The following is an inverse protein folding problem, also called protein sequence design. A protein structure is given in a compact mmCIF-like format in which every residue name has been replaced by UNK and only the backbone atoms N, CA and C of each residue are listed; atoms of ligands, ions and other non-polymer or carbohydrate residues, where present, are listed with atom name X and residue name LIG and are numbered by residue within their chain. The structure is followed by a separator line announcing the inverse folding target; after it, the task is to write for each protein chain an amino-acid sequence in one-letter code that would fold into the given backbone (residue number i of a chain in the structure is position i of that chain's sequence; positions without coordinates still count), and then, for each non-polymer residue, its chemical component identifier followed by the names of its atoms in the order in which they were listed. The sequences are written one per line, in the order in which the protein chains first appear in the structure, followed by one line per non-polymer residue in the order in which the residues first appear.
data_IF_118244751483
#
_entry.id   IF_118244751483
#
_cell.length_a   1.000
_cell.length_b   1.000
_cell.length_c   1.000
_cell.angle_alpha   90.00
_cell.angle_beta   90.00
_cell.angle_gamma   90.00
#
_symmetry.space_group_name_H-M   'P 1'
#
loop_
_entity.id
_entity.type
_entity.pdbx_description
1 polymer ?
#
# COMPACT_ATOMS: atom_id res chain seq x y z
N UNK A 1 19.14 -31.22 60.21
CA UNK A 1 18.26 -30.49 60.11
C UNK A 1 18.27 -29.56 59.17
N UNK A 2 18.89 -28.54 59.57
CA UNK A 2 19.30 -27.25 59.03
C UNK A 2 19.91 -27.75 57.06
N UNK A 3 20.55 -28.99 57.12
CA UNK A 3 20.84 -29.03 55.48
C UNK A 3 19.32 -29.66 54.62
N UNK A 4 18.88 -30.15 54.79
CA UNK A 4 17.66 -31.36 54.58
C UNK A 4 16.72 -29.89 54.20
N UNK A 5 16.47 -28.49 55.55
CA UNK A 5 15.44 -27.29 54.76
C UNK A 5 16.07 -26.75 53.46
N UNK A 6 17.10 -26.62 53.56
CA UNK A 6 17.71 -25.37 52.26
C UNK A 6 17.93 -26.49 51.29
N UNK A 7 18.15 -28.00 51.02
CA UNK A 7 18.05 -28.71 49.80
C UNK A 7 16.26 -28.69 49.14
N UNK A 8 15.50 -28.15 49.95
CA UNK A 8 14.08 -28.09 50.09
C UNK A 8 13.60 -27.18 49.15
N UNK A 9 14.24 -25.60 49.81
CA UNK A 9 14.14 -24.52 49.47
C UNK A 9 14.45 -24.60 47.87
N UNK A 10 15.88 -25.06 47.15
CA UNK A 10 16.61 -24.99 46.28
C UNK A 10 16.05 -26.11 45.20
N UNK A 11 14.90 -26.81 45.34
CA UNK A 11 14.35 -27.69 44.72
C UNK A 11 13.23 -27.01 44.31
N UNK A 12 12.59 -26.38 44.98
CA UNK A 12 11.13 -25.26 45.19
C UNK A 12 11.36 -24.34 43.92
N UNK A 13 12.41 -23.43 44.79
CA UNK A 13 13.03 -22.50 43.29
C UNK A 13 13.63 -22.92 42.10
N UNK A 14 13.98 -24.09 41.99
CA UNK A 14 14.06 -24.32 40.63
C UNK A 14 12.25 -24.80 39.54
N UNK A 15 11.79 -25.57 40.73
CA UNK A 15 10.59 -25.51 40.18
C UNK A 15 9.63 -24.44 39.74
N UNK A 16 9.78 -23.45 40.54
CA UNK A 16 8.94 -21.81 40.10
C UNK A 16 9.38 -21.57 39.19
N UNK A 17 11.00 -21.45 38.95
CA UNK A 17 11.81 -20.53 38.08
C UNK A 17 11.42 -21.44 36.51
N UNK A 18 10.93 -22.59 36.42
CA UNK A 18 10.76 -23.47 35.46
C UNK A 18 9.70 -23.58 35.19
N UNK A 19 8.24 -22.92 36.21
CA UNK A 19 6.96 -22.65 35.86
C UNK A 19 6.86 -21.28 35.21
N UNK A 20 7.56 -20.41 35.26
CA UNK A 20 7.94 -18.91 35.14
C UNK A 20 8.40 -19.07 33.91
N UNK A 21 9.44 -19.76 33.42
CA UNK A 21 10.09 -19.73 32.00
C UNK A 21 8.81 -20.68 30.69
N UNK A 22 7.98 -21.77 31.68
CA UNK A 22 7.15 -22.30 30.76
C UNK A 22 6.04 -21.04 30.37
N UNK A 23 5.57 -20.39 31.25
CA UNK A 23 4.80 -19.33 31.41
C UNK A 23 5.10 -18.38 30.09
N UNK A 24 5.91 -18.57 30.14
CA UNK A 24 7.08 -17.15 29.28
C UNK A 24 6.89 -17.39 27.73
N UNK A 25 7.45 -19.41 27.37
CA UNK A 25 7.20 -19.36 26.71
C UNK A 25 5.80 -19.28 25.95
N UNK A 26 5.00 -19.95 26.80
CA UNK A 26 3.92 -19.75 25.83
C UNK A 26 3.00 -18.81 25.80
N UNK A 27 3.39 -17.78 26.33
CA UNK A 27 3.23 -16.30 26.15
C UNK A 27 3.63 -16.08 24.57
N UNK A 28 5.00 -16.23 24.13
CA UNK A 28 5.54 -16.18 23.57
C UNK A 28 4.98 -16.68 22.02
N UNK A 29 4.91 -18.06 22.50
CA UNK A 29 3.85 -18.70 21.18
C UNK A 29 2.87 -17.92 20.72
N UNK A 30 2.37 -17.52 21.56
CA UNK A 30 0.87 -17.34 21.42
C UNK A 30 1.05 -15.65 20.52
N UNK A 31 2.04 -14.51 21.04
CA UNK A 31 1.97 -13.59 19.89
C UNK A 31 2.76 -13.47 19.07
N UNK A 32 3.40 -14.94 19.01
CA UNK A 32 4.04 -15.22 17.58
C UNK A 32 3.31 -15.77 16.65
N UNK A 33 1.90 -16.32 16.93
CA UNK A 33 0.90 -16.77 16.68
C UNK A 33 0.17 -15.59 15.73
N UNK A 34 -0.21 -14.77 16.95
CA UNK A 34 -0.93 -13.51 16.70
C UNK A 34 -0.49 -12.46 15.72
N UNK A 35 0.62 -12.37 15.56
CA UNK A 35 2.02 -11.92 14.77
C UNK A 35 1.80 -12.21 13.17
N UNK A 36 1.88 -13.56 13.13
CA UNK A 36 1.99 -14.38 12.11
C UNK A 36 0.71 -14.47 11.49
N UNK A 37 -0.37 -14.31 11.98
CA UNK A 37 -1.82 -14.11 11.17
C UNK A 37 -1.65 -12.63 10.99
N UNK A 38 -1.49 -11.75 11.49
CA UNK A 38 -1.94 -10.70 11.00
C UNK A 38 -0.49 -10.14 9.92
N UNK A 39 0.20 -10.55 9.99
CA UNK A 39 1.39 -10.97 8.66
C UNK A 39 0.48 -11.39 7.71
N UNK A 40 0.02 -12.31 7.98
CA UNK A 40 -0.59 -13.29 6.95
C UNK A 40 -1.79 -12.70 5.87
N UNK A 41 -2.45 -12.04 7.08
CA UNK A 41 -3.89 -11.22 6.81
C UNK A 41 -3.15 -9.48 5.69
N UNK A 42 -2.41 -8.99 6.24
CA UNK A 42 -1.58 -7.66 5.54
C UNK A 42 -0.77 -8.46 3.94
N UNK A 43 -0.76 -9.10 3.51
CA UNK A 43 -0.33 -10.25 2.52
C UNK A 43 -1.31 -10.66 1.73
N UNK A 44 -2.51 -11.33 2.39
CA UNK A 44 -3.54 -11.20 1.24
C UNK A 44 -4.19 -10.27 0.52
N UNK A 45 -4.55 -8.58 1.55
CA UNK A 45 -5.36 -7.87 1.34
C UNK A 45 -3.92 -6.97 0.25
N UNK A 46 -2.50 -7.37 0.37
CA UNK A 46 -1.75 -6.77 -0.74
C UNK A 46 -1.98 -7.01 -2.45
N UNK A 47 -2.32 -8.77 -1.96
CA UNK A 47 -2.92 -9.12 -2.96
C UNK A 47 -3.67 -9.06 -3.62
N UNK A 48 -4.68 -8.76 -3.09
CA UNK A 48 -6.07 -8.45 -3.84
C UNK A 48 -6.15 -7.26 -4.07
N UNK A 49 -5.06 -6.23 -3.46
CA UNK A 49 -5.07 -4.63 -3.86
C UNK A 49 -4.37 -5.08 -5.33
N UNK A 50 -3.53 -5.67 -5.26
CA UNK A 50 -2.67 -5.64 -6.98
C UNK A 50 -3.66 -6.51 -8.02
N UNK A 51 -4.16 -7.72 -7.80
CA UNK A 51 -5.35 -7.64 -8.38
C UNK A 51 -6.14 -7.36 -8.91
N UNK A 52 -6.86 -6.06 -8.03
CA UNK A 52 -7.94 -5.26 -8.69
C UNK A 52 -6.95 -4.40 -9.56
N UNK A 53 -5.77 -4.06 -9.39
CA UNK A 53 -5.61 -2.89 -10.22
C UNK A 53 -4.69 -3.58 -11.66
N UNK A 54 -4.57 -4.50 -11.00
CA UNK A 54 -3.96 -5.56 -12.82
C UNK A 54 -6.20 -6.12 -13.79
N UNK A 55 -6.63 -6.07 -13.32
CA UNK A 55 -7.91 -6.30 -13.40
C UNK A 55 -8.44 -5.04 -14.47
N UNK A 56 -8.72 -4.00 -13.44
CA UNK A 56 -8.99 -2.43 -14.09
C UNK A 56 -8.10 -1.99 -15.05
N UNK A 57 -6.89 -2.29 -15.17
CA UNK A 57 -5.66 -2.09 -16.38
C UNK A 57 -6.06 -2.50 -17.28
N UNK A 58 -6.45 -4.52 -17.67
CA UNK A 58 -6.40 -4.91 -18.63
C UNK A 58 -7.77 -4.52 -19.09
N UNK A 59 -8.92 -4.41 -18.26
CA UNK A 59 -10.40 -4.25 -18.73
C UNK A 59 -10.18 -2.98 -19.34
N UNK A 60 -9.44 -1.83 -19.25
CA UNK A 60 -10.01 -0.68 -19.30
C UNK A 60 -8.62 0.01 -20.12
N UNK A 61 -7.68 -0.14 -20.15
CA UNK A 61 -6.18 -0.18 -20.91
C UNK A 61 -5.86 -0.80 -22.20
N UNK A 62 -5.71 -0.15 -23.43
CA UNK A 62 -4.95 -0.79 -24.23
C UNK A 62 -3.65 0.26 -24.64
N UNK A 63 -2.96 -0.23 -24.44
CA UNK A 63 -1.76 0.48 -25.27
C UNK A 63 -1.53 2.05 -24.25
N UNK A 64 -1.89 3.16 -24.98
CA UNK A 64 -2.38 4.38 -24.81
C UNK A 64 -3.79 4.67 -24.36
N UNK A 65 -4.13 4.00 -25.00
CA UNK A 65 -5.52 4.00 -25.35
C UNK A 65 -6.75 3.67 -23.78
N UNK A 66 -7.14 4.47 -23.01
CA UNK A 66 -7.80 4.70 -21.92
C UNK A 66 -9.37 4.48 -22.26
N UNK A 67 -10.23 3.91 -21.31
CA UNK A 67 -11.55 3.98 -21.70
C UNK A 67 -12.38 4.57 -20.88
N UNK A 68 -12.28 5.43 -20.54
CA UNK A 68 -12.86 7.09 -19.75
C UNK A 68 -13.76 6.41 -19.38
N UNK A 69 -15.18 5.33 -20.29
CA UNK A 69 -16.77 5.34 -19.82
C UNK A 69 -16.30 4.49 -18.55
N UNK A 70 -15.86 3.57 -19.45
CA UNK A 70 -16.15 2.47 -18.83
C UNK A 70 -15.39 2.71 -17.11
N UNK A 71 -14.14 3.48 -16.81
CA UNK A 71 -13.25 3.86 -15.55
C UNK A 71 -14.26 4.46 -14.83
N UNK A 72 -15.03 5.59 -15.58
CA UNK A 72 -16.11 6.67 -14.72
C UNK A 72 -17.47 5.89 -14.12
N UNK A 73 -17.85 5.38 -15.03
CA UNK A 73 -18.93 3.86 -14.20
C UNK A 73 -18.34 3.38 -12.96
N UNK A 74 -17.06 2.80 -12.99
CA UNK A 74 -16.52 2.26 -11.97
C UNK A 74 -16.42 3.32 -10.83
N UNK A 75 -16.20 4.51 -11.22
CA UNK A 75 -15.74 5.46 -9.69
C UNK A 75 -15.54 6.82 -10.77
N UNK A 76 -17.06 7.95 -10.36
CA UNK A 76 -16.86 8.92 -10.75
C UNK A 76 -15.24 9.93 -10.31
N UNK A 77 -14.82 9.40 -9.61
CA UNK A 77 -13.97 9.94 -8.99
C UNK A 77 -12.67 10.38 -10.04
N UNK A 78 -12.74 9.15 -10.52
CA UNK A 78 -11.41 9.02 -11.00
C UNK A 78 -11.11 9.90 -12.32
N UNK A 79 -9.85 10.66 -12.65
CA UNK A 79 -10.05 11.81 -12.61
C UNK A 79 -8.69 12.18 -13.95
N UNK A 80 -7.76 10.92 -13.90
CA UNK A 80 -6.74 10.35 -14.87
C UNK A 80 -5.72 9.12 -14.59
N UNK A 81 -4.92 8.89 -15.44
CA UNK A 81 -4.09 7.55 -15.45
C UNK A 81 -2.94 7.97 -15.62
N UNK A 82 -2.25 7.22 -14.52
CA UNK A 82 -0.79 7.87 -14.68
C UNK A 82 0.19 6.64 -14.36
N UNK A 83 1.32 6.78 -15.45
CA UNK A 83 1.74 5.77 -16.16
C UNK A 83 3.53 6.16 -15.98
N UNK A 84 4.71 5.01 -15.64
CA UNK A 84 6.04 5.32 -16.02
C UNK A 84 6.44 4.41 -16.26
N UNK A 85 6.93 4.68 -17.46
CA UNK A 85 7.86 3.37 -18.26
C UNK A 85 9.01 2.91 -17.71
N UNK A 86 8.41 1.73 -17.61
CA UNK A 86 10.25 0.65 -16.42
C UNK A 86 10.04 0.85 -14.97
N UNK A 87 8.80 1.21 -14.77
CA UNK A 87 8.22 0.93 -12.95
C UNK A 87 6.94 0.11 -12.98
N UNK A 88 6.70 0.11 -12.20
CA UNK A 88 5.68 -0.42 -11.68
C UNK A 88 4.10 0.52 -11.56
N UNK A 89 4.07 1.69 -11.84
CA UNK A 89 3.48 2.89 -12.04
C UNK A 89 2.84 2.95 -12.94
N UNK A 90 1.49 2.05 -12.68
CA UNK A 90 0.31 2.32 -13.94
C UNK A 90 -1.05 2.40 -13.25
N UNK A 91 -1.37 3.35 -12.92
CA UNK A 91 -2.72 3.49 -12.05
C UNK A 91 -3.51 4.51 -12.53
N UNK A 92 -5.10 4.35 -11.87
CA UNK A 92 -6.15 5.26 -12.09
C UNK A 92 -5.68 6.26 -11.30
N UNK A 93 -5.75 7.65 -11.32
CA UNK A 93 -5.81 8.75 -10.45
C UNK A 93 -7.60 9.19 -10.07
N UNK A 94 -7.49 9.09 -8.69
CA UNK A 94 -8.98 9.67 -8.11
C UNK A 94 -8.92 11.20 -7.52
N UNK A 95 -9.83 11.83 -7.39
CA UNK A 95 -9.80 13.07 -6.60
C UNK A 95 -11.01 12.79 -5.71
N UNK A 96 -11.00 12.62 -4.62
CA UNK A 96 -11.69 12.99 -3.38
C UNK A 96 -12.15 14.53 -2.87
N UNK A 97 -13.34 14.63 -2.14
CA UNK A 97 -13.49 15.65 -1.73
C UNK A 97 -12.59 16.55 -0.46
N UNK A 98 -11.64 15.27 0.14
CA UNK A 98 -10.92 16.07 0.97
C UNK A 98 -9.10 14.88 0.51
N UNK A 99 -8.26 15.37 1.30
CA UNK A 99 -6.83 14.26 0.98
C UNK A 99 -7.17 12.86 1.57
N UNK A 100 -7.68 13.06 2.63
CA UNK A 100 -7.98 12.01 3.44
C UNK A 100 -9.05 10.50 2.81
N UNK A 101 -10.28 11.05 1.75
CA UNK A 101 -10.80 10.45 1.24
C UNK A 101 -9.89 9.15 0.11
N UNK A 102 -9.18 8.81 -0.26
CA UNK A 102 -8.79 7.95 -0.97
C UNK A 102 -7.16 7.50 0.08
N UNK A 103 -6.63 7.93 0.86
CA UNK A 103 -5.65 7.25 1.43
C UNK A 103 -5.36 6.40 2.16
N UNK A 104 -6.56 5.68 2.48
CA UNK A 104 -6.68 4.47 2.71
C UNK A 104 -8.31 3.88 2.01
N UNK A 105 -8.40 4.39 0.63
CA UNK A 105 -9.61 3.31 0.03
C UNK A 105 -9.01 3.24 -1.12
N UNK A 106 -9.56 2.17 -1.87
CA UNK A 106 -9.15 2.11 -3.23
C UNK A 106 -9.76 2.72 -4.52
N UNK A 107 -9.81 2.52 -5.51
CA UNK A 107 -10.51 3.19 -6.75
C UNK A 107 -11.85 2.47 -6.74
N UNK A 108 -12.53 1.19 -5.97
CA UNK A 108 -13.63 1.06 -6.45
C UNK A 108 -14.46 1.16 -4.28
N UNK A 109 -13.67 2.27 -3.75
CA UNK A 109 -14.32 2.96 -2.97
C UNK A 109 -14.46 2.07 -1.66
N UNK A 110 -13.42 1.04 -1.58
CA UNK A 110 -13.20 -0.36 -0.62
C UNK A 110 -12.00 0.30 0.18
N UNK A 111 -11.73 0.11 1.30
CA UNK A 111 -11.00 0.03 2.38
C UNK A 111 -10.00 -0.80 2.33
N UNK A 112 -8.59 -0.03 2.12
CA UNK A 112 -7.38 -0.90 1.81
C UNK A 112 -6.25 -0.05 2.46
N UNK A 113 -4.88 -0.67 3.15
CA UNK A 113 -3.93 -0.02 3.48
C UNK A 113 -3.23 0.65 2.58
N UNK A 114 -3.23 0.48 1.22
CA UNK A 114 -2.41 0.92 0.29
C UNK A 114 -3.35 2.19 -0.33
N UNK A 115 -4.52 1.96 -0.33
CA UNK A 115 -5.42 3.45 -0.90
C UNK A 115 -5.23 3.27 -2.74
N UNK A 116 -5.51 4.50 -2.83
CA UNK A 116 -5.00 5.01 -4.23
C UNK A 116 -4.44 6.33 -4.70
N UNK A 117 -3.68 6.19 -5.66
CA UNK A 117 -3.14 7.36 -6.20
C UNK A 117 -4.32 8.30 -6.38
N UNK A 118 -4.35 9.56 -6.08
CA UNK A 118 -4.67 10.65 -5.52
C UNK A 118 -4.05 11.94 -5.80
N UNK A 119 -5.17 12.73 -6.79
CA UNK A 119 -4.27 14.62 -6.45
C UNK A 119 -4.79 14.68 -5.63
N UNK A 120 -4.35 16.13 -5.26
CA UNK A 120 -5.16 17.03 -4.33
C UNK A 120 -6.56 17.49 -4.23
N UNK A 121 -6.98 17.40 -3.07
CA UNK A 121 -8.37 17.82 -3.14
C UNK A 121 -9.03 19.26 -3.57
N UNK A 122 -7.45 20.19 -3.82
CA UNK A 122 -7.23 21.56 -3.89
C UNK A 122 -7.33 22.06 -5.28
N UNK A 123 -6.65 20.50 -5.78
CA UNK A 123 -6.14 20.98 -7.15
C UNK A 123 -7.17 20.96 -8.66
N UNK A 124 -6.76 21.77 -9.18
CA UNK A 124 -7.61 21.96 -10.79
C UNK A 124 -7.55 20.27 -11.71
N UNK A 125 -8.75 19.62 -11.42
CA UNK A 125 -8.81 18.13 -12.57
C UNK A 125 -8.88 18.50 -13.75
N UNK A 126 -8.91 19.71 -14.72
CA UNK A 126 -8.16 20.01 -16.42
C UNK A 126 -7.14 20.11 -16.66
N UNK A 127 -6.30 19.98 -15.27
CA UNK A 127 -4.51 20.12 -15.61
C UNK A 127 -4.67 21.08 -16.54
N UNK A 128 -4.20 22.34 -16.15
CA UNK A 128 -4.11 23.65 -17.39
C UNK A 128 -2.72 23.35 -17.19
N UNK A 129 -1.97 23.72 -18.46
CA UNK A 129 -0.56 23.78 -17.63
C UNK A 129 0.50 24.50 -17.35
N UNK A 130 -0.41 25.49 -16.57
CA UNK A 130 0.62 26.61 -15.93
C UNK A 130 -0.33 26.03 -14.04
N UNK A 131 -0.79 24.85 -14.27
CA UNK A 131 -1.11 24.08 -12.93
C UNK A 131 -0.03 23.57 -11.84
N UNK A 132 -0.15 23.85 -10.76
CA UNK A 132 0.39 22.97 -10.17
C UNK A 132 -0.51 21.83 -9.69
N UNK A 133 -0.43 20.40 -9.87
CA UNK A 133 -0.82 19.61 -9.64
C UNK A 133 -0.08 18.49 -8.74
N UNK A 134 -0.31 18.02 -7.24
CA UNK A 134 0.32 16.99 -6.60
C UNK A 134 -0.86 16.11 -6.23
N UNK A 135 0.18 15.31 -6.56
CA UNK A 135 -0.05 14.07 -6.45
C UNK A 135 -0.02 13.08 -5.05
N UNK A 136 -0.75 12.23 -4.63
CA UNK A 136 -0.14 11.60 -3.52
C UNK A 136 -0.60 9.66 -3.49
N UNK A 137 0.61 9.24 -3.17
CA UNK A 137 0.55 7.53 -3.31
C UNK A 137 0.62 7.26 -2.15
N UNK A 138 1.27 5.83 -1.52
CA UNK A 138 1.96 5.22 -0.57
C UNK A 138 2.82 4.69 -1.54
N UNK A 139 4.20 4.93 -0.32
CA UNK A 139 5.21 4.10 -1.00
C UNK A 139 5.29 2.63 -0.59
N UNK A 140 4.63 1.60 -0.94
CA UNK A 140 4.57 0.23 -0.48
C UNK A 140 5.68 -0.49 -0.25
N UNK A 141 5.94 -1.57 0.47
CA UNK A 141 7.36 -2.12 0.84
C UNK A 141 6.99 -3.46 -0.56
N UNK A 142 5.75 -3.92 -0.93
CA UNK A 142 5.57 -4.93 -2.21
C UNK A 142 5.77 -4.07 -3.43
N UNK A 143 6.54 -2.88 -3.59
CA UNK A 143 7.05 -2.19 -4.50
C UNK A 143 6.11 -1.53 -5.25
N UNK A 144 4.72 -1.55 -4.84
CA UNK A 144 3.37 -1.29 -5.06
C UNK A 144 3.31 0.41 -5.61
N UNK A 145 2.09 1.16 -6.21
CA UNK A 145 1.56 2.53 -5.79
C UNK A 145 3.29 3.51 -5.97
N UNK A 146 3.61 4.52 -5.32
CA UNK A 146 4.68 5.00 -5.25
C UNK A 146 5.88 4.63 -5.43
N UNK A 147 6.27 3.43 -4.82
CA UNK A 147 7.17 2.91 -4.42
C UNK A 147 8.10 2.88 -5.30
N UNK A 148 8.31 3.37 -6.53
CA UNK A 148 9.45 2.97 -8.18
C UNK A 148 9.73 4.56 -7.84
N UNK A 149 8.82 5.34 -7.37
CA UNK A 149 9.24 6.94 -8.10
C UNK A 149 10.51 7.35 -7.32
N UNK A 150 11.44 6.15 -6.41
CA UNK A 150 12.79 6.39 -5.62
C UNK A 150 14.27 5.95 -6.82
N UNK A 151 13.33 5.38 -7.89
CA UNK A 151 14.13 5.29 -9.12
C UNK A 151 14.93 6.87 -9.79
N UNK A 152 13.89 7.40 -9.57
CA UNK A 152 14.04 8.98 -10.31
C UNK A 152 15.31 9.37 -9.42
N UNK A 153 16.15 8.77 -8.12
CA UNK A 153 16.85 9.58 -7.53
C UNK A 153 18.19 9.36 -8.10
N UNK A 154 18.23 8.72 -9.40
CA UNK A 154 19.12 8.04 -10.31
C UNK A 154 18.75 8.75 -11.12
N UNK A 155 20.14 9.71 -11.06
CA UNK A 155 19.83 10.62 -12.94
C UNK A 155 19.71 9.86 -14.07
N UNK A 156 20.36 8.85 -14.34
CA UNK A 156 20.27 7.74 -15.48
C UNK A 156 19.39 7.40 -15.77
N UNK A 157 18.10 6.93 -15.11
CA UNK A 157 17.13 6.84 -15.05
C UNK A 157 15.84 8.05 -14.88
N UNK A 158 15.84 9.31 -13.89
CA UNK A 158 15.24 10.15 -14.35
C UNK A 158 15.55 11.08 -16.11
N UNK A 159 16.85 10.54 -16.33
CA UNK A 159 16.93 11.43 -17.82
C UNK A 159 16.12 10.21 -19.10
N UNK A 160 16.05 9.10 -18.82
CA UNK A 160 15.53 8.44 -19.78
C UNK A 160 14.32 8.27 -19.61
N UNK A 161 13.21 8.36 -18.86
CA UNK A 161 11.99 8.14 -18.32
C UNK A 161 11.46 9.05 -17.87
N UNK A 162 9.83 9.53 -18.05
CA UNK A 162 9.02 10.59 -17.96
C UNK A 162 7.68 9.93 -17.19
N UNK A 163 6.73 10.42 -16.99
CA UNK A 163 5.70 10.56 -15.81
C UNK A 163 4.55 10.96 -17.01
N UNK A 164 3.81 10.38 -17.21
CA UNK A 164 3.18 10.26 -18.17
C UNK A 164 1.86 10.41 -17.15
N UNK A 165 0.67 11.32 -17.95
CA UNK A 165 -0.48 11.70 -17.28
C UNK A 165 -1.74 11.45 -18.15
N UNK A 166 -2.26 10.79 -18.23
CA UNK A 166 -3.36 10.30 -19.45
C UNK A 166 -4.92 11.00 -18.92
N UNK A 167 -5.38 11.81 -19.67
CA UNK A 167 -6.64 12.51 -18.73
C UNK A 167 -8.01 12.16 -19.97
N UNK A 168 -8.91 12.40 -19.27
CA UNK A 168 -10.30 12.05 -20.69
C UNK A 168 -9.67 13.56 -21.82
N UNK A 169 -9.40 14.47 -21.89
CA UNK A 169 -9.54 15.52 -22.60
C UNK A 169 -8.23 15.46 -23.30
N UNK A 170 -6.85 15.31 -22.59
CA UNK A 170 -5.45 15.19 -23.17
C UNK A 170 -4.26 14.05 -22.38
N UNK A 171 -3.03 13.83 -23.11
CA UNK A 171 -2.12 13.25 -22.47
C UNK A 171 -0.83 14.44 -22.19
N UNK A 172 -0.29 14.49 -21.53
CA UNK A 172 0.41 14.85 -20.37
C UNK A 172 1.66 14.21 -20.33
N UNK A 173 2.87 14.90 -20.97
CA UNK A 173 4.51 13.99 -20.63
C UNK A 173 5.35 14.79 -19.97
#
# INVERSE_FOLDING_TARGET
MILTKERRDLKMGKKILKFSLDIIIIACLVAAGYFGLKIFERFQEDQQLNSSYESIRKDTKTGKHINWNKLKKINSDIVAWIYVKGTNIDYPVVQGKTNQSYLHTNFKKQYTYGGCIFLDSKDNKQFALNDNNVFYGHHMRNGSMFADLVKFREEKFARKHTIELYTPIKHII
#
